data_IF_028243196930
#
_entry.id   IF_028243196930
#
_cell.length_a   1.000
_cell.length_b   1.000
_cell.length_c   1.000
_cell.angle_alpha   90.00
_cell.angle_beta   90.00
_cell.angle_gamma   90.00
#
_symmetry.space_group_name_H-M   'P 1'
#
loop_
_entity.id
_entity.type
_entity.pdbx_description
1 polymer ?
#
# COMPACT_ATOMS: atom_id res chain seq x y z
N UNK A 1 18.64 -8.80 39.34
CA UNK A 1 17.52 -9.98 39.79
C UNK A 1 16.39 -9.09 40.50
N UNK A 2 15.12 -9.16 39.54
CA UNK A 2 14.31 -9.93 38.69
C UNK A 2 13.05 -9.15 38.52
N UNK A 3 12.88 -8.36 38.00
CA UNK A 3 11.40 -8.11 37.36
C UNK A 3 11.47 -7.35 35.91
N UNK A 4 12.51 -7.12 34.97
CA UNK A 4 12.47 -7.03 33.63
C UNK A 4 11.81 -8.48 32.92
N UNK A 5 11.00 -9.04 33.19
CA UNK A 5 10.25 -10.47 32.70
C UNK A 5 8.82 -9.85 32.98
N UNK A 6 8.26 -10.10 31.70
CA UNK A 6 6.69 -10.30 31.36
C UNK A 6 5.41 -9.19 31.48
N UNK A 7 5.95 -7.81 30.52
CA UNK A 7 4.83 -7.35 29.93
C UNK A 7 4.29 -8.56 28.75
N UNK A 8 3.58 -9.67 29.16
CA UNK A 8 2.96 -10.50 28.70
C UNK A 8 1.62 -9.39 27.53
N UNK A 9 1.72 -9.21 26.06
CA UNK A 9 0.90 -8.57 25.81
C UNK A 9 -0.14 -9.32 25.90
N UNK A 10 -1.52 -9.02 26.53
CA UNK A 10 -3.00 -9.55 27.08
C UNK A 10 -3.31 -10.10 25.47
N UNK A 11 -3.89 -11.24 25.77
CA UNK A 11 -4.39 -12.26 24.46
C UNK A 11 -5.24 -11.18 23.69
N UNK A 12 -5.58 -10.32 24.21
CA UNK A 12 -6.76 -9.04 23.31
C UNK A 12 -5.92 -8.23 22.55
N UNK A 13 -4.90 -7.95 22.71
CA UNK A 13 -4.05 -7.29 21.58
C UNK A 13 -3.12 -8.10 20.63
N UNK A 14 -3.01 -9.08 20.52
CA UNK A 14 -2.01 -10.52 19.60
C UNK A 14 -3.95 -10.73 18.63
N UNK A 15 -5.13 -10.51 19.08
CA UNK A 15 -6.03 -10.17 18.21
C UNK A 15 -6.53 -9.67 17.62
N UNK A 16 -5.93 -7.99 18.22
CA UNK A 16 -6.55 -6.87 17.92
C UNK A 16 -5.15 -6.69 16.47
N UNK A 17 -3.90 -7.02 17.13
CA UNK A 17 -3.30 -7.08 15.34
C UNK A 17 -3.37 -8.04 14.31
N UNK A 18 -4.05 -8.93 14.35
CA UNK A 18 -4.37 -10.29 13.75
C UNK A 18 -5.52 -9.59 13.07
N UNK A 19 -6.39 -8.99 13.81
CA UNK A 19 -7.50 -8.49 12.74
C UNK A 19 -7.78 -7.29 11.82
N UNK A 20 -6.37 -6.53 12.47
CA UNK A 20 -5.56 -5.14 11.63
C UNK A 20 -4.84 -6.02 10.46
N UNK A 21 -4.05 -6.70 10.56
CA UNK A 21 -3.51 -7.67 9.56
C UNK A 21 -4.38 -8.55 8.32
N UNK A 22 -5.34 -8.74 9.09
CA UNK A 22 -6.49 -9.11 8.02
C UNK A 22 -7.47 -8.26 6.98
N UNK A 23 -7.89 -6.71 8.03
CA UNK A 23 -8.19 -5.79 7.31
C UNK A 23 -6.71 -5.46 5.88
N UNK A 24 -5.93 -5.45 7.01
CA UNK A 24 -4.94 -4.91 5.19
C UNK A 24 -4.75 -5.99 4.21
N UNK A 25 -4.74 -7.05 4.45
CA UNK A 25 -4.48 -8.03 3.28
C UNK A 25 -5.80 -7.82 2.55
N UNK A 26 -6.81 -8.15 3.20
CA UNK A 26 -8.72 -7.06 2.00
C UNK A 26 -7.77 -6.06 1.33
N UNK A 27 -7.57 -4.77 2.15
CA UNK A 27 -6.71 -3.52 0.98
C UNK A 27 -6.29 -4.45 -0.28
N UNK A 28 -4.71 -5.22 0.01
CA UNK A 28 -3.65 -5.58 -0.54
C UNK A 28 -5.06 -6.46 -1.58
N UNK A 29 -5.85 -7.43 -1.55
CA UNK A 29 -6.52 -7.95 -2.49
C UNK A 29 -7.30 -6.63 -3.60
N UNK A 30 -7.56 -5.98 -2.36
CA UNK A 30 -8.87 -4.60 -3.34
C UNK A 30 -7.60 -4.32 -4.57
N UNK A 31 -6.96 -3.26 -4.06
CA UNK A 31 -5.70 -2.68 -4.54
C UNK A 31 -5.10 -3.72 -6.30
N UNK A 32 -4.66 -5.11 -5.49
CA UNK A 32 -4.39 -5.42 -6.44
C UNK A 32 -5.58 -6.00 -8.07
N UNK A 33 -6.58 -5.80 -7.46
CA UNK A 33 -7.96 -6.04 -8.27
C UNK A 33 -7.88 -4.42 -9.36
N UNK A 34 -7.79 -3.60 -8.30
CA UNK A 34 -7.89 -2.08 -9.43
C UNK A 34 -6.67 -1.99 -10.63
N UNK A 35 -5.93 -2.70 -9.80
CA UNK A 35 -4.16 -2.22 -10.35
C UNK A 35 -4.42 -3.38 -12.13
N UNK A 36 -5.34 -4.48 -11.55
CA UNK A 36 -5.46 -4.59 -12.80
C UNK A 36 -6.63 -4.27 -14.04
N UNK A 37 -7.55 -3.84 -13.09
CA UNK A 37 -8.39 -2.80 -14.09
C UNK A 37 -7.75 -2.39 -14.67
N UNK A 38 -6.96 -0.83 -14.43
CA UNK A 38 -6.23 -0.48 -14.93
C UNK A 38 -5.60 -0.73 -16.09
N UNK A 39 -4.58 -1.83 -15.59
CA UNK A 39 -3.65 -2.61 -16.56
C UNK A 39 -4.71 -2.63 -17.99
N UNK A 40 -5.99 -3.66 -17.68
CA UNK A 40 -6.90 -4.29 -19.16
C UNK A 40 -7.77 -2.69 -19.35
N UNK A 41 -7.79 -1.64 -18.99
CA UNK A 41 -8.04 -0.53 -19.17
C UNK A 41 -7.33 0.71 -19.85
N UNK A 42 -5.55 0.43 -19.90
CA UNK A 42 -4.85 1.02 -20.35
C UNK A 42 -4.88 -0.01 -21.88
N UNK A 43 -4.79 -1.10 -21.60
CA UNK A 43 -4.18 -2.40 -22.70
C UNK A 43 -5.06 -1.75 -23.90
N UNK A 44 -7.03 -1.86 -23.48
CA UNK A 44 -7.65 -1.32 -24.53
C UNK A 44 -7.49 0.61 -24.96
N UNK A 45 -7.50 1.36 -24.27
CA UNK A 45 -6.98 2.72 -24.66
C UNK A 45 -5.98 2.55 -25.16
N UNK A 46 -4.59 1.87 -25.63
CA UNK A 46 -3.63 1.73 -26.21
C UNK A 46 -4.15 1.19 -27.56
N UNK A 47 -4.92 0.18 -27.74
CA UNK A 47 -5.62 -0.03 -28.66
C UNK A 47 -6.50 0.78 -29.54
N UNK A 48 -7.08 1.72 -28.79
CA UNK A 48 -8.31 2.44 -29.34
C UNK A 48 -6.98 3.83 -30.10
N UNK A 49 -6.26 4.25 -29.28
CA UNK A 49 -5.77 5.49 -28.86
C UNK A 49 -4.16 5.60 -29.75
N UNK A 50 -3.69 4.57 -29.74
CA UNK A 50 -2.05 4.17 -30.24
C UNK A 50 -1.04 4.40 -28.64
N UNK A 51 -1.56 5.37 -27.90
CA UNK A 51 -0.73 5.96 -26.97
C UNK A 51 -1.47 5.74 -25.42
N UNK A 52 -0.76 5.20 -24.61
CA UNK A 52 -1.21 5.33 -23.14
C UNK A 52 -1.10 6.57 -22.32
N UNK A 53 -2.35 6.48 -21.19
CA UNK A 53 -2.25 7.73 -20.92
C UNK A 53 -1.43 8.42 -19.87
N UNK A 54 -0.62 9.35 -19.87
CA UNK A 54 0.02 9.89 -18.83
C UNK A 54 -0.16 9.76 -17.91
N UNK A 55 -1.56 10.62 -17.85
CA UNK A 55 -1.67 10.77 -16.24
C UNK A 55 -2.44 9.53 -15.32
N UNK A 56 -2.54 8.62 -16.25
CA UNK A 56 -2.71 7.24 -15.46
C UNK A 56 -2.14 6.36 -15.26
N UNK A 57 -1.19 6.44 -15.89
CA UNK A 57 0.32 5.58 -15.67
C UNK A 57 0.78 6.32 -14.56
N UNK A 58 0.80 7.74 -14.18
CA UNK A 58 1.63 8.33 -13.27
C UNK A 58 0.37 7.95 -11.84
N UNK A 59 -0.81 7.85 -12.13
CA UNK A 59 -1.84 7.63 -10.91
C UNK A 59 -1.06 6.07 -10.99
N UNK A 60 -1.56 5.09 -11.86
CA UNK A 60 -1.12 3.58 -11.22
C UNK A 60 0.31 3.29 -10.71
N UNK A 61 1.65 4.24 -10.66
CA UNK A 61 2.94 4.38 -10.24
C UNK A 61 2.50 4.66 -8.68
N UNK A 62 2.36 5.40 -8.38
CA UNK A 62 1.80 5.96 -7.41
C UNK A 62 0.99 5.00 -6.55
N UNK A 63 -0.17 4.24 -7.10
CA UNK A 63 -0.59 2.99 -6.27
C UNK A 63 -0.19 2.02 -6.44
N UNK A 64 1.28 1.98 -7.52
CA UNK A 64 1.54 0.33 -7.14
C UNK A 64 3.07 0.63 -6.07
N UNK A 65 3.09 2.05 -5.66
CA UNK A 65 4.44 1.78 -4.18
C UNK A 65 3.33 2.15 -3.47
N UNK A 66 2.49 2.65 -3.45
CA UNK A 66 1.25 2.28 -2.25
C UNK A 66 1.25 0.88 -1.65
N UNK A 67 0.78 -0.52 -2.59
CA UNK A 67 0.55 -1.42 -2.76
C UNK A 67 1.74 -2.02 -2.19
N UNK A 68 2.96 -1.55 -2.37
CA UNK A 68 4.26 -2.12 -2.05
C UNK A 68 4.60 -1.93 -0.56
N UNK A 69 4.69 -0.85 -0.36
CA UNK A 69 4.55 -0.05 1.35
C UNK A 69 3.39 -1.47 2.39
N UNK A 70 2.29 -1.33 1.64
CA UNK A 70 0.77 -1.86 2.52
C UNK A 70 1.39 -3.81 2.25
N UNK A 71 2.20 -4.27 1.39
CA UNK A 71 2.41 -5.04 1.73
C UNK A 71 3.85 -5.49 2.41
N UNK A 72 4.69 -4.92 2.77
CA UNK A 72 5.80 -4.66 3.45
C UNK A 72 5.58 -4.93 5.12
N UNK A 73 4.45 -3.65 5.37
CA UNK A 73 3.66 -3.57 6.28
C UNK A 73 3.69 -4.97 7.11
N UNK A 74 2.32 -5.18 6.33
CA UNK A 74 1.50 -6.47 6.59
C UNK A 74 2.53 -7.80 6.76
N UNK A 75 3.52 -8.10 5.91
CA UNK A 75 4.89 -8.65 5.89
C UNK A 75 5.83 -8.92 7.39
N UNK A 76 5.55 -7.43 7.72
CA UNK A 76 6.50 -7.27 9.07
C UNK A 76 7.98 -7.20 8.51
N UNK A 77 8.11 -6.55 7.43
CA UNK A 77 9.22 -6.18 6.86
C UNK A 77 9.77 -4.90 7.01
N UNK A 78 8.98 -3.94 7.33
CA UNK A 78 8.92 -2.75 7.50
C UNK A 78 8.25 -2.18 8.80
N UNK A 79 8.09 -1.44 9.66
CA UNK A 79 7.42 -0.70 10.45
C UNK A 79 6.92 0.58 9.91
N UNK A 80 7.40 0.95 8.56
CA UNK A 80 7.04 2.51 7.99
C UNK A 80 5.21 1.84 7.74
N UNK A 81 4.26 2.84 8.51
CA UNK A 81 3.11 2.99 8.38
C UNK A 81 2.39 3.28 6.88
N UNK A 82 1.69 2.70 6.16
CA UNK A 82 1.11 3.55 5.38
C UNK A 82 -0.43 4.54 5.54
N UNK A 83 -0.52 5.17 4.33
CA UNK A 83 -1.51 6.07 4.17
C UNK A 83 -2.84 5.41 4.67
N UNK A 84 -3.30 6.10 5.41
CA UNK A 84 -3.48 6.97 5.90
C UNK A 84 -2.42 8.06 7.13
N UNK A 85 -1.58 6.89 7.51
CA UNK A 85 -1.10 7.41 8.73
C UNK A 85 0.84 8.27 7.99
N UNK A 86 0.62 7.81 6.75
CA UNK A 86 1.78 8.37 6.25
C UNK A 86 1.47 9.29 4.93
N UNK A 87 1.83 9.93 4.09
CA UNK A 87 1.94 10.86 3.21
C UNK A 87 1.82 9.44 2.05
N UNK A 88 0.87 10.30 0.85
CA UNK A 88 0.48 9.12 0.05
C UNK A 88 1.34 9.19 -1.09
N UNK A 89 1.89 8.20 -1.36
CA UNK A 89 3.43 8.14 -2.18
C UNK A 89 3.13 8.56 -3.67
N UNK A 90 3.35 9.67 -3.54
CA UNK A 90 2.93 10.44 -4.72
C UNK A 90 4.24 10.81 -5.74
N UNK A 91 4.56 10.44 -7.05
CA UNK A 91 5.95 11.06 -7.82
C UNK A 91 5.81 12.67 -8.24
N UNK A 92 5.43 13.51 -7.06
CA UNK A 92 5.77 14.79 -7.39
C UNK A 92 7.35 14.94 -6.93
N UNK A 93 7.86 14.89 -8.76
CA UNK A 93 9.37 15.42 -9.03
C UNK A 93 9.35 17.09 -8.59
N UNK A 94 7.78 17.77 -7.92
CA UNK A 94 7.73 19.03 -7.75
C UNK A 94 7.75 19.78 -6.55
N UNK A 95 8.00 18.75 -5.51
CA UNK A 95 8.46 19.24 -4.11
C UNK A 95 9.69 19.65 -3.93
N UNK A 96 10.75 19.52 -4.93
CA UNK A 96 12.06 20.34 -4.57
C UNK A 96 12.46 21.59 -5.41
N UNK A 97 11.04 22.23 -4.73
CA UNK A 97 11.30 24.00 -4.58
C UNK A 97 11.68 24.08 -3.10
N UNK A 98 12.97 24.63 -2.89
CA UNK A 98 13.82 25.37 -3.13
C UNK A 98 15.20 25.27 -2.59
#
# INVERSE_FOLDING_TARGET
MTSLINKDKPIRDRVMYGLLALFFLFIVQVLATIISLIAVFQFFATLVTGKANKKLQSFSQSLAEYFKQITLFVAYIDEYRPWPFSVWPNNTVDDIEE
#
